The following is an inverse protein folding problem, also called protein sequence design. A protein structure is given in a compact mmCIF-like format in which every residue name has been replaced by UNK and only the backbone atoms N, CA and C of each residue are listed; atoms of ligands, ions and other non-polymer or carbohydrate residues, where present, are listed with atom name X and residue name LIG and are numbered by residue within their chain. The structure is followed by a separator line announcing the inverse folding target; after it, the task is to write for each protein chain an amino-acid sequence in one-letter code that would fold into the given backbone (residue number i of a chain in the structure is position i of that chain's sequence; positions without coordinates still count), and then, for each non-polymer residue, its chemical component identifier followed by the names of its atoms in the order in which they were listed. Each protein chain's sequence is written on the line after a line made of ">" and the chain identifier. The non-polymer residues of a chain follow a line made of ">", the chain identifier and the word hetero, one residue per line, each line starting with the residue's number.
data_IF_473419267058
#
_entry.id   IF_473419267058
#
_cell.length_a   1.000
_cell.length_b   1.000
_cell.length_c   1.000
_cell.angle_alpha   90.00
_cell.angle_beta   90.00
_cell.angle_gamma   90.00
#
_symmetry.space_group_name_H-M   'P 1'
#
loop_
_entity.id
_entity.type
_entity.pdbx_description
1 polymer ?
#
# COMPACT_ATOMS: atom_id res chain seq x y z
N UNK A 1 21.88 6.82 -19.78
CA UNK A 1 21.80 5.71 -18.83
C UNK A 1 21.82 7.24 -17.37
N UNK A 2 20.85 6.61 -17.41
CA UNK A 2 20.79 7.93 -16.00
C UNK A 2 20.78 7.52 -14.88
N UNK A 3 21.30 8.23 -13.47
CA UNK A 3 21.75 7.98 -12.53
C UNK A 3 20.45 7.04 -11.63
N UNK A 4 19.22 6.78 -12.09
CA UNK A 4 18.68 5.89 -11.55
C UNK A 4 18.51 4.23 -11.95
N UNK A 5 19.36 4.20 -12.96
CA UNK A 5 19.34 2.38 -13.32
C UNK A 5 20.95 1.94 -11.84
N UNK A 6 21.32 2.71 -10.99
CA UNK A 6 21.63 1.89 -10.07
C UNK A 6 20.24 1.14 -9.19
N UNK A 7 19.52 1.38 -9.43
CA UNK A 7 18.43 0.64 -8.40
C UNK A 7 17.68 -0.68 -9.05
N UNK A 8 18.30 -0.81 -10.40
CA UNK A 8 17.92 -2.06 -11.19
C UNK A 8 19.33 -3.33 -10.35
N UNK A 9 18.69 -3.70 -8.90
CA UNK A 9 19.77 -4.89 -9.09
C UNK A 9 19.16 -5.81 -9.11
N UNK A 10 18.97 -6.87 -10.47
CA UNK A 10 18.78 -8.02 -10.24
C UNK A 10 18.85 -8.46 -8.96
N UNK A 11 18.34 -8.45 -8.29
CA UNK A 11 18.18 -9.40 -6.64
C UNK A 11 17.41 -10.39 -7.08
N UNK A 12 18.60 -11.51 -7.18
CA UNK A 12 18.18 -12.56 -7.20
C UNK A 12 18.40 -13.17 -5.88
N UNK A 13 18.43 -12.41 -5.20
CA UNK A 13 17.90 -12.51 -3.61
C UNK A 13 16.56 -13.75 -3.50
N UNK A 14 16.34 -14.90 -2.90
CA UNK A 14 15.04 -15.74 -2.91
C UNK A 14 14.62 -15.47 -1.75
N UNK A 15 13.14 -15.17 -2.13
CA UNK A 15 12.08 -15.51 -1.18
C UNK A 15 12.64 -15.96 0.64
N UNK A 16 12.14 -14.77 1.52
CA UNK A 16 12.46 -15.72 3.11
C UNK A 16 11.45 -16.48 2.94
N UNK A 17 12.14 -17.73 3.59
CA UNK A 17 10.59 -18.96 4.54
C UNK A 17 9.78 -18.28 5.08
N UNK A 18 9.73 -17.20 6.09
CA UNK A 18 8.96 -16.21 6.63
C UNK A 18 8.13 -15.86 5.79
N UNK A 19 8.68 -14.83 5.24
CA UNK A 19 7.52 -14.41 3.90
C UNK A 19 6.96 -15.25 3.12
N UNK A 20 7.86 -16.03 2.58
CA UNK A 20 6.86 -16.93 2.03
C UNK A 20 5.42 -17.65 2.95
N UNK A 21 5.89 -18.00 3.94
CA UNK A 21 4.90 -18.80 4.57
C UNK A 21 3.96 -17.42 5.15
N UNK A 22 4.12 -16.09 5.59
CA UNK A 22 3.25 -15.27 5.34
C UNK A 22 2.22 -14.88 4.62
N UNK A 23 2.92 -14.70 3.55
CA UNK A 23 2.21 -14.58 1.75
C UNK A 23 1.18 -16.25 1.65
N UNK A 24 1.71 -16.88 2.20
CA UNK A 24 0.56 -18.16 2.23
C UNK A 24 -0.55 -18.07 3.34
N UNK A 25 -0.47 -17.58 4.13
CA UNK A 25 -1.64 -17.17 4.85
C UNK A 25 -2.27 -15.78 5.22
N UNK A 26 -1.80 -14.81 4.28
CA UNK A 26 -2.21 -13.61 4.05
C UNK A 26 -3.59 -13.91 2.70
N UNK A 27 -3.17 -14.46 1.62
CA UNK A 27 -3.86 -15.44 1.02
C UNK A 27 -5.20 -15.90 1.40
N UNK A 28 -4.68 -16.70 2.14
CA UNK A 28 -6.07 -17.77 2.83
C UNK A 28 -6.65 -16.89 3.83
N UNK A 29 -6.13 -15.96 4.39
CA UNK A 29 -7.25 -15.70 5.76
C UNK A 29 -7.83 -13.97 4.75
N UNK A 30 -6.75 -13.25 4.48
CA UNK A 30 -7.12 -11.83 3.88
C UNK A 30 -7.75 -12.19 2.58
N UNK A 31 -6.91 -12.61 1.59
CA UNK A 31 -7.13 -12.97 0.13
C UNK A 31 -8.90 -13.68 0.29
N UNK A 32 -9.64 -14.73 0.74
CA UNK A 32 -10.41 -15.43 0.70
C UNK A 32 -11.53 -14.43 1.47
N UNK A 33 -11.17 -13.34 2.45
CA UNK A 33 -12.10 -12.48 2.83
C UNK A 33 -12.75 -11.43 1.83
N UNK A 34 -11.76 -10.72 1.02
CA UNK A 34 -11.87 -9.47 0.28
C UNK A 34 -11.86 -10.32 -1.13
N UNK A 35 -12.24 -11.19 -1.54
CA UNK A 35 -12.78 -11.93 -2.72
C UNK A 35 -13.97 -12.37 -2.30
N UNK A 36 -14.39 -12.14 -1.09
CA UNK A 36 -15.58 -12.69 -0.70
C UNK A 36 -17.37 -10.96 -1.26
N UNK A 37 -15.91 -10.42 -1.52
CA UNK A 37 -16.34 -8.86 -1.93
C UNK A 37 -16.03 -8.57 -2.98
N UNK A 38 -15.66 -9.59 -4.05
CA UNK A 38 -15.41 -9.38 -5.32
C UNK A 38 -14.36 -8.58 -5.81
N UNK A 39 -13.47 -8.64 -5.02
CA UNK A 39 -11.63 -8.31 -5.27
C UNK A 39 -11.06 -9.59 -6.31
N UNK A 40 -10.31 -9.61 -6.74
CA UNK A 40 -9.98 -10.25 -7.56
C UNK A 40 -7.91 -10.02 -7.42
N UNK A 41 -7.38 -10.96 -6.97
CA UNK A 41 -5.70 -11.51 -7.26
C UNK A 41 -5.06 -10.39 -8.16
N UNK A 42 -4.59 -9.72 -7.88
CA UNK A 42 -4.20 -8.70 -9.06
C UNK A 42 -2.61 -9.20 -9.08
N UNK A 43 -1.90 -8.96 -7.79
CA UNK A 43 -0.39 -9.40 -7.47
C UNK A 43 0.05 -9.95 -6.48
N UNK A 44 1.03 -10.80 -6.45
CA UNK A 44 1.75 -11.33 -5.08
C UNK A 44 3.33 -11.61 -5.43
N UNK A 45 4.33 -10.27 -4.72
CA UNK A 45 5.86 -10.35 -4.74
C UNK A 45 6.00 -10.70 -3.66
N UNK A 46 6.40 -11.32 -3.62
CA UNK A 46 7.38 -12.25 -2.35
C UNK A 46 9.17 -12.26 -2.39
N UNK A 47 9.85 -11.10 -1.81
CA UNK A 47 11.19 -10.96 -1.88
C UNK A 47 11.89 -11.25 -0.64
N UNK A 48 13.03 -11.35 -0.38
CA UNK A 48 13.78 -11.30 0.75
C UNK A 48 13.35 -11.17 1.85
N UNK A 49 12.97 -9.43 2.05
CA UNK A 49 12.75 -8.80 3.31
C UNK A 49 11.15 -8.55 3.10
N UNK A 50 10.74 -8.71 2.04
CA UNK A 50 9.32 -7.58 1.45
C UNK A 50 8.33 -8.93 0.96
N UNK A 51 6.61 -8.39 1.25
CA UNK A 51 5.91 -9.27 0.73
C UNK A 51 4.91 -7.96 0.72
N UNK A 52 4.50 -8.19 -0.79
CA UNK A 52 3.58 -7.02 -1.57
C UNK A 52 2.40 -8.50 -2.04
N UNK A 53 1.23 -8.14 -1.51
CA UNK A 53 -0.09 -8.57 -2.00
C UNK A 53 -0.96 -7.56 -2.18
N UNK A 54 -1.46 -7.59 -3.75
CA UNK A 54 -2.35 -6.77 -4.25
C UNK A 54 -3.61 -6.64 -4.91
N UNK A 55 -5.03 -7.30 -4.27
CA UNK A 55 -5.99 -7.22 -4.73
C UNK A 55 -6.79 -6.53 -5.53
N UNK A 56 -7.39 -6.62 -7.07
CA UNK A 56 -8.57 -5.10 -7.42
C UNK A 56 -9.78 -5.56 -7.48
N UNK A 57 -10.25 -4.32 -7.58
CA UNK A 57 -11.97 -4.83 -7.94
C UNK A 57 -12.38 -3.49 -8.45
N UNK A 58 -12.64 -3.38 -10.02
CA UNK A 58 -13.01 -2.21 -10.71
C UNK A 58 -11.65 -1.08 -10.50
N UNK A 59 -11.74 -0.12 -10.49
CA UNK A 59 -10.91 0.95 -9.59
C UNK A 59 -10.14 1.13 -8.23
N UNK A 60 -10.35 -0.06 -7.80
CA UNK A 60 -10.09 0.28 -6.22
C UNK A 60 -9.19 -0.75 -6.46
N UNK A 61 -8.68 -0.66 -5.21
CA UNK A 61 -7.24 -2.59 -4.73
C UNK A 61 -7.05 -2.08 -3.35
N UNK A 62 -6.92 -3.20 -2.97
CA UNK A 62 -6.60 -3.39 -1.59
C UNK A 62 -4.77 -4.04 -1.65
N UNK A 63 -3.94 -3.44 -0.72
CA UNK A 63 -2.48 -3.40 -0.72
C UNK A 63 -2.03 -3.98 0.50
N UNK A 64 -1.69 -5.16 0.65
CA UNK A 64 -0.62 -5.25 2.34
C UNK A 64 0.52 -5.56 1.73
N UNK A 65 0.98 -4.95 2.47
CA UNK A 65 2.78 -5.05 2.82
C UNK A 65 3.23 -5.51 3.70
N UNK A 66 4.61 -5.89 4.13
CA UNK A 66 5.11 -6.87 5.62
C UNK A 66 6.54 -6.23 4.75
N UNK A 67 7.46 -5.45 5.86
CA UNK A 67 8.96 -5.86 5.88
C UNK A 67 9.41 -6.04 7.42
N UNK A 68 10.26 -6.98 6.85
CA UNK A 68 11.61 -7.13 7.71
C UNK A 68 12.87 -6.70 7.72
N UNK A 69 12.86 -6.07 6.59
CA UNK A 69 14.48 -5.00 6.31
C UNK A 69 14.85 -4.81 7.84
N UNK A 70 16.62 -5.16 7.54
CA UNK A 70 17.32 -4.59 9.13
C UNK A 70 17.32 -3.69 9.79
N UNK A 71 17.06 -2.78 8.80
CA UNK A 71 17.22 -1.09 9.20
C UNK A 71 15.83 -0.23 9.92
N UNK A 72 14.79 -1.38 9.41
CA UNK A 72 13.81 -0.86 9.18
C UNK A 72 12.36 -1.05 10.49
N UNK A 73 13.57 -1.35 11.75
CA UNK A 73 12.83 -1.73 12.94
C UNK A 73 12.30 -0.64 13.35
N UNK A 74 10.71 -0.69 14.28
CA UNK A 74 10.47 -1.97 14.30
C UNK A 74 9.58 -2.26 13.26
N UNK A 75 9.66 -3.83 12.61
CA UNK A 75 9.52 -4.27 11.59
C UNK A 75 7.70 -4.28 11.90
N UNK A 76 7.47 -4.16 10.32
CA UNK A 76 5.51 -3.92 10.55
C UNK A 76 5.25 -4.91 8.83
N UNK A 77 3.85 -4.63 9.38
CA UNK A 77 2.92 -4.98 7.98
C UNK A 77 1.75 -4.14 8.04
N UNK A 78 1.13 -3.90 7.23
CA UNK A 78 0.00 -2.58 6.59
C UNK A 78 -0.75 -3.40 5.72
N UNK A 79 -2.03 -2.72 5.37
CA UNK A 79 -2.93 -3.16 4.73
C UNK A 79 -3.93 -1.53 4.64
N UNK A 80 -3.28 -1.25 3.08
CA UNK A 80 -3.53 -0.21 2.63
C UNK A 80 -5.17 -0.58 1.71
N UNK A 81 -6.00 1.01 1.88
CA UNK A 81 -7.18 0.98 0.55
C UNK A 81 -6.29 2.09 -0.46
N UNK A 82 -6.93 1.62 -1.34
CA UNK A 82 -6.15 3.14 -2.93
C UNK A 82 -7.44 3.07 -3.74
N UNK A 83 -7.36 3.84 -4.94
CA UNK A 83 -8.08 3.97 -5.92
C UNK A 83 -7.34 4.00 -6.98
N UNK A 84 -6.96 3.66 -8.34
CA UNK A 84 -6.40 3.81 -9.51
C UNK A 84 -5.52 3.23 -9.62
N UNK A 85 -3.85 3.37 -10.21
CA UNK A 85 -2.96 2.33 -10.70
C UNK A 85 -2.40 2.16 -9.79
N UNK A 86 -2.74 0.82 -9.61
CA UNK A 86 -1.58 0.19 -8.81
C UNK A 86 -0.50 -0.69 -9.13
N UNK A 87 0.01 -0.34 -10.21
CA UNK A 87 1.42 -0.41 -10.76
C UNK A 87 1.64 0.41 -10.63
N UNK A 88 1.47 1.29 -10.89
CA UNK A 88 2.78 2.96 -10.86
C UNK A 88 2.86 3.10 -9.56
N UNK A 89 4.31 3.03 -8.89
CA UNK A 89 4.56 3.16 -7.71
C UNK A 89 4.24 4.20 -6.82
N UNK A 90 3.85 5.69 -7.65
CA UNK A 90 4.04 7.06 -7.21
C UNK A 90 2.45 7.20 -7.36
N UNK A 91 1.54 6.72 -8.03
CA UNK A 91 0.20 6.67 -7.42
C UNK A 91 -0.31 5.79 -6.91
N UNK A 92 -0.08 4.74 -7.14
CA UNK A 92 -0.29 3.99 -5.94
C UNK A 92 -0.19 4.50 -4.26
N UNK A 93 1.23 4.80 -3.65
CA UNK A 93 1.25 5.74 -2.97
C UNK A 93 0.66 6.81 -1.95
N UNK A 94 0.82 7.75 -3.21
CA UNK A 94 -0.61 8.97 -3.26
C UNK A 94 -2.06 8.62 -3.21
N UNK A 95 -2.49 7.89 -3.52
CA UNK A 95 -3.65 7.25 -4.22
C UNK A 95 -3.94 5.73 -3.33
N UNK A 96 -3.21 5.32 -2.46
CA UNK A 96 -3.51 4.92 -1.25
C UNK A 96 -3.76 5.14 0.61
N UNK A 97 -4.38 4.83 1.41
CA UNK A 97 -4.07 5.25 2.59
C UNK A 97 -4.15 3.95 3.57
N UNK A 98 -3.66 3.51 4.57
CA UNK A 98 -3.53 2.53 5.90
C UNK A 98 -5.18 2.79 6.35
N UNK A 99 -5.66 1.37 6.70
CA UNK A 99 -6.85 1.16 6.97
C UNK A 99 -6.52 2.00 8.54
N UNK A 100 -5.85 2.74 8.90
CA UNK A 100 -5.69 3.13 10.50
C UNK A 100 -5.92 4.64 9.86
N UNK A 101 -5.89 5.56 8.80
CA UNK A 101 -6.11 6.70 8.56
C UNK A 101 -8.11 6.34 8.39
N UNK A 102 -8.74 5.68 8.50
CA UNK A 102 -9.72 5.57 8.17
C UNK A 102 -10.04 5.86 9.87
N UNK A 103 -9.25 4.29 10.38
CA UNK A 103 -10.10 4.46 12.41
C UNK A 103 -9.42 5.49 12.96
N UNK A 104 -8.55 6.38 12.39
CA UNK A 104 -8.43 7.84 13.14
C UNK A 104 -9.26 8.86 12.66
N UNK A 105 -10.51 8.60 12.00
CA UNK A 105 -11.58 9.53 11.90
C UNK A 105 -12.58 9.16 12.61
N UNK A 106 -12.60 7.76 12.69
CA UNK A 106 -14.01 7.63 13.51
C UNK A 106 -13.80 6.93 15.18
N UNK A 107 -12.27 6.64 15.40
CA UNK A 107 -11.91 6.96 17.08
C UNK A 107 -10.99 7.74 17.18
N UNK A 108 -10.89 9.18 16.92
CA UNK A 108 -9.72 9.48 17.06
C UNK A 108 -8.45 9.68 18.71
N UNK A 109 -9.36 9.27 19.25
CA UNK A 109 -8.48 8.92 20.83
C UNK A 109 -7.64 7.23 20.80
N UNK A 110 -8.11 6.55 20.22
CA UNK A 110 -7.44 5.50 19.80
C UNK A 110 -5.70 5.31 18.89
N UNK A 111 -4.99 5.15 19.73
CA UNK A 111 -3.78 4.91 18.53
C UNK A 111 -3.43 3.65 17.84
N UNK A 112 -3.60 3.98 16.42
CA UNK A 112 -2.80 2.97 15.57
C UNK A 112 -1.33 2.82 15.29
N UNK A 113 -0.75 2.03 15.25
CA UNK A 113 0.55 2.00 14.85
C UNK A 113 0.78 0.87 13.75
N UNK A 114 0.33 0.94 13.16
CA UNK A 114 0.50 -0.50 12.05
C UNK A 114 0.15 -1.74 12.72
N UNK A 115 0.81 -2.62 11.93
CA UNK A 115 1.04 -4.55 12.75
C UNK A 115 2.33 -4.46 13.01
N UNK A 116 2.72 -4.90 13.82
CA UNK A 116 4.01 -5.22 14.12
C UNK A 116 4.12 -6.34 13.26
N UNK A 117 5.60 -6.86 12.54
CA UNK A 117 5.75 -8.07 11.80
C UNK A 117 5.82 -8.93 12.55
N UNK A 118 5.12 -10.24 12.09
CA UNK A 118 4.21 -11.05 13.55
C UNK A 118 5.74 -12.42 13.49
N UNK A 119 5.98 -12.99 14.69
CA UNK A 119 6.48 -14.36 14.35
C UNK A 119 5.45 -15.32 13.48
N UNK A 120 6.70 -16.37 12.92
CA UNK A 120 5.75 -17.38 11.95
C UNK A 120 4.68 -18.10 13.00
N UNK A 121 4.83 -18.15 13.93
CA UNK A 121 3.63 -18.99 14.82
C UNK A 121 2.21 -17.91 15.23
N UNK A 122 2.47 -16.60 15.23
CA UNK A 122 1.85 -15.77 15.47
C UNK A 122 0.78 -15.00 14.08
N UNK A 123 1.47 -15.64 13.47
CA UNK A 123 0.55 -15.08 11.68
C UNK A 123 -0.86 -15.07 11.58
N UNK A 124 -1.38 -16.26 11.66
CA UNK A 124 -2.82 -16.66 11.44
C UNK A 124 -3.22 -15.34 13.05
N UNK A 125 -3.22 -15.18 14.16
CA UNK A 125 -3.32 -14.91 15.16
C UNK A 125 -3.78 -13.20 14.36
N UNK A 126 -2.53 -12.92 13.89
CA UNK A 126 -2.38 -11.22 13.42
C UNK A 126 -2.92 -10.76 12.29
N UNK A 127 -3.15 -11.85 11.21
CA UNK A 127 -3.92 -11.64 9.75
C UNK A 127 -5.27 -11.80 10.24
N UNK A 128 -5.71 -12.54 11.09
CA UNK A 128 -7.41 -12.75 12.09
C UNK A 128 -7.73 -11.03 12.40
N UNK A 129 -6.90 -10.69 13.36
CA UNK A 129 -6.94 -9.43 13.82
C UNK A 129 -7.11 -8.25 12.55
N UNK A 130 -6.21 -8.25 11.61
CA UNK A 130 -6.32 -7.43 11.20
C UNK A 130 -7.49 -7.54 9.81
N UNK A 131 -8.06 -8.62 9.63
CA UNK A 131 -9.42 -8.95 9.09
C UNK A 131 -10.45 -8.25 9.71
N UNK A 132 -10.92 -8.70 11.02
CA UNK A 132 -11.56 -7.92 11.66
C UNK A 132 -11.42 -6.67 11.75
N UNK A 133 -10.16 -5.70 11.87
CA UNK A 133 -9.94 -4.33 11.38
C UNK A 133 -10.88 -4.23 10.24
N UNK A 134 -10.26 -4.29 8.59
CA UNK A 134 -10.48 -4.40 7.89
C UNK A 134 -12.26 -4.41 7.74
N UNK A 135 -12.53 -5.11 8.39
CA UNK A 135 -14.21 -5.37 8.12
C UNK A 135 -14.60 -4.14 8.78
N UNK A 136 -14.06 -3.73 10.00
CA UNK A 136 -14.59 -3.16 11.25
C UNK A 136 -14.70 -1.31 10.39
N UNK A 137 -13.44 -1.29 9.78
CA UNK A 137 -12.82 0.10 9.35
C UNK A 137 -13.40 0.29 7.79
N UNK A 138 -12.49 -0.91 7.00
CA UNK A 138 -12.63 -0.57 5.87
C UNK A 138 -14.06 -1.34 4.75
N UNK A 139 -15.03 -1.67 5.99
CA UNK A 139 -16.99 -2.41 4.86
C UNK A 139 -17.54 -1.53 3.84
N UNK A 140 -17.03 -0.02 3.93
CA UNK A 140 -17.69 1.00 3.15
C UNK A 140 -17.11 0.79 2.26
N UNK A 141 -15.26 1.05 1.89
CA UNK A 141 -14.84 0.86 0.82
C UNK A 141 -15.21 -0.46 -0.14
N UNK A 142 -15.12 -1.89 1.30
CA UNK A 142 -15.57 -3.02 0.22
C UNK A 142 -16.46 -3.14 0.15
N UNK A 143 -17.75 -2.50 -0.15
CA UNK A 143 -19.02 -2.43 -0.19
C UNK A 143 -18.70 -1.40 -1.95
N UNK A 144 -18.03 -0.83 -1.63
CA UNK A 144 -17.70 0.81 -2.69
C UNK A 144 -18.41 1.91 -2.56
N UNK A 145 -18.77 1.84 -1.22
CA UNK A 145 -18.82 3.61 -0.83
C UNK A 145 -17.19 3.95 -0.47
N UNK A 146 -16.99 4.69 -1.41
CA UNK A 146 -15.30 5.69 -0.95
C UNK A 146 -15.88 7.25 -0.29
N UNK A 147 -16.63 7.36 0.48
CA UNK A 147 -16.54 8.81 1.24
C UNK A 147 -15.31 8.76 1.96
N UNK A 148 -15.66 7.87 3.64
CA UNK A 148 -14.20 7.82 4.21
C UNK A 148 -13.23 7.32 3.43
N UNK A 149 -13.31 6.85 2.46
CA UNK A 149 -11.69 6.69 1.71
C UNK A 149 -11.26 8.34 1.54
N UNK A 150 -12.29 8.82 0.44
CA UNK A 150 -11.96 10.22 0.34
C UNK A 150 -11.01 10.73 1.49
N UNK A 151 -12.29 11.08 2.34
CA UNK A 151 -11.97 11.99 3.88
C UNK A 151 -10.54 11.64 4.40
N UNK A 152 -10.58 10.15 5.08
CA UNK A 152 -8.89 9.77 5.29
C UNK A 152 -7.57 10.19 4.26
N UNK A 153 -8.02 9.83 3.09
CA UNK A 153 -6.94 10.13 1.89
C UNK A 153 -6.95 11.66 2.14
N UNK A 154 -7.99 13.03 1.96
CA UNK A 154 -7.81 14.21 1.93
C UNK A 154 -6.75 14.51 3.05
N UNK A 155 -7.20 14.15 4.13
CA UNK A 155 -6.24 14.19 5.90
C UNK A 155 -5.39 13.67 5.68
N UNK A 156 -4.67 12.72 5.14
CA UNK A 156 -3.50 12.25 5.51
C UNK A 156 -2.25 12.28 3.99
N UNK A 157 -3.04 12.43 3.03
CA UNK A 157 -2.12 12.67 1.86
C UNK A 157 -2.37 14.16 1.05
N UNK A 158 -3.08 14.97 1.65
CA UNK A 158 -3.29 16.27 1.39
C UNK A 158 -4.76 16.15 0.24
N UNK A 159 -5.17 17.15 -0.27
CA UNK A 159 -6.01 17.50 -0.95
C UNK A 159 -5.38 16.92 -2.74
N UNK A 160 -4.43 18.27 -2.86
CA UNK A 160 -3.90 18.14 -4.25
C UNK A 160 -3.00 17.06 -4.46
N UNK A 161 -3.21 16.17 -5.27
CA UNK A 161 -1.58 15.47 -5.43
C UNK A 161 -0.90 16.04 -6.44
N UNK A 162 0.39 15.40 -6.20
CA UNK A 162 1.61 16.00 -6.81
C UNK A 162 1.56 15.39 -7.86
N UNK A 163 2.31 16.38 -8.59
CA UNK A 163 2.01 16.13 -10.59
C UNK A 163 3.46 15.63 -11.00
N UNK A 164 3.56 14.16 -11.30
CA UNK A 164 4.39 13.57 -11.96
C UNK A 164 4.30 14.28 -13.42
N UNK A 165 5.51 14.92 -13.81
CA UNK A 165 6.07 15.74 -15.08
C UNK A 165 6.69 14.78 -15.38
N UNK A 166 6.38 13.91 -16.55
CA UNK A 166 7.16 13.37 -17.87
C UNK A 166 8.23 14.27 -18.90
N UNK A 167 9.18 14.50 -18.93
CA UNK A 167 10.27 15.31 -19.53
C UNK A 167 10.95 14.35 -20.56
N UNK A 168 11.72 15.46 -21.31
CA UNK A 168 12.39 14.25 -22.19
C UNK A 168 13.69 15.47 -22.06
N UNK A 169 15.09 14.96 -21.66
CA UNK A 169 16.20 15.51 -21.50
C UNK A 169 16.62 15.64 -23.43
N UNK A 170 17.72 16.25 -23.49
CA UNK A 170 18.63 16.65 -24.33
C UNK A 170 18.68 15.67 -25.23
N UNK A 171 18.91 14.35 -24.82
CA UNK A 171 19.39 13.23 -25.15
C UNK A 171 18.22 11.97 -25.66
N UNK A 172 16.94 12.70 -25.69
CA UNK A 172 15.67 11.50 -25.61
C UNK A 172 15.45 11.23 -24.30
N UNK A 173 16.31 11.00 -23.47
CA UNK A 173 16.14 9.98 -22.41
C UNK A 173 14.77 10.53 -21.47
N UNK A 174 13.63 9.93 -20.52
CA UNK A 174 12.92 10.63 -19.71
C UNK A 174 12.92 10.27 -18.67
N UNK A 175 13.21 11.83 -17.91
CA UNK A 175 13.06 12.22 -16.67
C UNK A 175 11.81 12.84 -16.18
N UNK A 176 11.69 12.13 -14.92
CA UNK A 176 10.88 12.52 -14.03
C UNK A 176 11.09 13.19 -13.34
N UNK A 177 10.19 14.47 -12.72
CA UNK A 177 9.84 15.77 -12.32
C UNK A 177 8.98 15.38 -11.85
N UNK A 178 9.10 15.57 -9.64
CA UNK A 178 8.04 15.36 -8.99
C UNK A 178 7.58 16.95 -8.27
N UNK A 179 6.77 17.68 -8.77
CA UNK A 179 6.38 18.92 -8.47
C UNK A 179 5.97 18.51 -7.16
N UNK A 180 6.38 19.96 -5.95
CA UNK A 180 6.33 19.36 -5.11
C UNK A 180 5.10 20.36 -4.24
N UNK A 181 4.36 20.12 -3.42
CA UNK A 181 2.94 20.51 -3.10
C UNK A 181 3.43 21.69 -2.95
N UNK A 182 2.00 22.76 -2.82
CA UNK A 182 1.83 24.33 -3.07
C UNK A 182 2.97 25.07 -3.38
N UNK A 183 3.14 25.13 -4.73
CA UNK A 183 3.50 25.45 -5.81
C UNK A 183 2.18 26.52 -6.14
N UNK A 184 1.89 27.90 -4.98
CA UNK A 184 1.38 28.52 -5.82
C UNK A 184 1.52 28.76 -6.92
N UNK A 185 0.81 28.54 -8.29
CA UNK A 185 1.02 29.12 -9.58
C UNK A 185 0.70 30.70 -9.12
N UNK A 186 2.29 31.64 -9.56
CA UNK A 186 2.42 33.21 -9.52
C UNK A 186 1.34 33.04 -10.97
N UNK A 187 0.48 34.18 -11.09
CA UNK A 187 -0.37 34.21 -12.13
C UNK A 187 0.19 34.92 -12.96
N UNK A 188 0.95 34.79 -14.09
CA UNK A 188 1.66 35.49 -15.02
C UNK A 188 0.52 36.79 -14.92
#
# INVERSE_FOLDING_TARGET
>A
MGIFDFLKSRDNSKPSKKHLSFSKSALEIIGTFVEGYGFQLHNNKVETYFTTIIWTKNQQYIKLTASDFPTDYPYTYDIKLGEGNCDDFFESEWDSISISAIQRLTEPNKKYNGYDFPKKSEFKGSLEKAKKELLEFGNNFLNGNLELFYKARILTNGENKPKKIIKKDKNGNVLFEVLPYNVKKKKD
#
